data_IF_793195569103
#
_entry.id   IF_793195569103
#
_cell.length_a   1.000
_cell.length_b   1.000
_cell.length_c   1.000
_cell.angle_alpha   90.00
_cell.angle_beta   90.00
_cell.angle_gamma   90.00
#
_symmetry.space_group_name_H-M   'P 1'
#
loop_
_entity.id
_entity.type
_entity.pdbx_description
1 polymer ?
#
# COMPACT_ATOMS: atom_id res chain seq x y z
N UNK A 1 13.80 0.75 16.84
CA UNK A 1 13.25 0.70 16.28
C UNK A 1 12.32 2.56 16.58
N UNK A 2 11.77 3.24 14.93
CA UNK A 2 11.97 4.51 15.01
C UNK A 2 10.17 4.55 16.26
N UNK A 3 10.43 6.11 16.60
CA UNK A 3 8.79 6.11 17.29
C UNK A 3 8.33 6.58 16.50
N UNK A 4 6.73 6.60 16.41
CA UNK A 4 5.98 6.83 15.09
C UNK A 4 5.74 8.30 15.83
N UNK A 5 5.44 8.94 16.88
CA UNK A 5 5.24 9.99 17.15
C UNK A 5 6.40 10.99 16.63
N UNK A 6 7.87 10.90 17.04
CA UNK A 6 8.80 11.81 16.86
C UNK A 6 8.94 12.22 15.27
N UNK A 7 8.92 10.72 14.70
CA UNK A 7 8.89 10.58 12.50
C UNK A 7 7.58 11.62 12.42
N UNK A 8 6.90 11.08 12.85
CA UNK A 8 5.26 12.38 12.37
C UNK A 8 5.74 14.24 12.81
N UNK A 9 5.91 14.30 13.69
CA UNK A 9 6.63 15.23 14.36
C UNK A 9 7.60 16.25 12.96
N UNK A 10 8.61 14.93 12.91
CA UNK A 10 9.46 15.59 12.08
C UNK A 10 8.89 16.05 10.75
N UNK A 11 8.33 14.95 10.28
CA UNK A 11 7.31 15.24 9.03
C UNK A 11 6.70 16.98 8.90
N UNK A 12 6.24 17.47 10.08
CA UNK A 12 5.72 18.63 10.14
C UNK A 12 7.05 19.85 9.90
N UNK A 13 8.10 19.44 10.72
CA UNK A 13 8.86 20.66 10.43
C UNK A 13 9.41 20.47 9.03
N UNK A 14 9.53 19.61 8.41
CA UNK A 14 9.92 19.72 7.38
C UNK A 14 8.57 20.15 5.91
N UNK A 15 7.91 20.57 6.53
CA UNK A 15 6.61 21.00 5.63
C UNK A 15 5.56 20.55 5.13
N UNK A 16 5.54 18.84 5.60
CA UNK A 16 5.17 18.08 5.14
C UNK A 16 3.81 17.31 6.19
N UNK A 17 2.36 18.25 5.42
CA UNK A 17 1.43 18.29 6.61
C UNK A 17 0.08 17.71 5.59
N UNK A 18 0.20 16.93 4.34
CA UNK A 18 -0.73 15.58 3.73
C UNK A 18 -0.04 14.81 3.53
N UNK A 19 -1.09 13.79 3.57
CA UNK A 19 -0.92 12.48 3.62
C UNK A 19 -1.44 11.15 2.64
N UNK A 20 -0.99 10.88 1.38
CA UNK A 20 -1.74 9.87 0.87
C UNK A 20 -1.52 8.52 0.79
N UNK A 21 -2.00 7.57 -0.11
CA UNK A 21 -1.03 6.30 0.02
C UNK A 21 -2.12 4.92 0.04
N UNK A 22 -1.84 3.56 0.01
CA UNK A 22 -2.36 2.65 0.07
C UNK A 22 -1.68 1.94 1.33
N UNK A 23 -2.58 1.41 2.33
CA UNK A 23 -1.92 1.10 3.37
C UNK A 23 -0.96 -0.24 3.15
N UNK A 24 0.04 -0.55 4.03
CA UNK A 24 0.86 -1.34 3.85
C UNK A 24 1.32 -2.18 5.38
N UNK A 25 1.32 -3.43 5.44
CA UNK A 25 1.77 -4.43 6.53
C UNK A 25 3.02 -3.94 7.73
N UNK A 26 3.74 -2.94 6.70
CA UNK A 26 4.99 -2.97 7.57
C UNK A 26 5.39 -1.66 7.93
N UNK A 27 4.18 -0.96 6.97
CA UNK A 27 4.13 0.31 7.30
C UNK A 27 2.70 0.95 8.69
N UNK A 28 2.34 -0.33 9.09
CA UNK A 28 0.91 -0.48 10.02
C UNK A 28 1.10 0.31 10.93
N UNK A 29 1.97 0.17 12.21
CA UNK A 29 2.16 1.37 13.32
C UNK A 29 2.22 3.13 12.81
N UNK A 30 2.53 3.17 11.99
CA UNK A 30 2.86 4.35 10.96
C UNK A 30 1.75 4.84 10.58
N UNK A 31 1.27 4.61 9.52
CA UNK A 31 -0.53 4.61 8.58
C UNK A 31 -1.29 4.63 10.05
N UNK A 32 -1.42 3.81 11.33
CA UNK A 32 -2.42 3.79 11.97
C UNK A 32 -2.16 5.30 13.03
N UNK A 33 -1.08 5.97 13.17
CA UNK A 33 -0.33 7.05 13.82
C UNK A 33 -1.43 7.80 12.87
N UNK A 34 -0.97 8.27 11.82
CA UNK A 34 -0.93 8.72 10.71
C UNK A 34 -3.02 9.15 10.92
N UNK A 35 -3.42 8.13 10.99
CA UNK A 35 -5.05 7.94 10.97
C UNK A 35 -5.40 8.51 12.02
N UNK A 36 -4.54 8.54 12.99
CA UNK A 36 -5.47 9.35 14.43
C UNK A 36 -4.55 10.62 14.67
N UNK A 37 -4.04 11.14 14.08
CA UNK A 37 -3.27 12.58 14.13
C UNK A 37 -3.33 13.45 12.90
N UNK A 38 -3.56 13.12 11.63
CA UNK A 38 -3.81 14.10 10.68
C UNK A 38 -5.10 14.44 10.48
N UNK A 39 -5.23 15.66 10.25
CA UNK A 39 -7.05 15.89 9.97
C UNK A 39 -7.37 15.23 8.66
N UNK A 40 -8.75 14.67 8.96
CA UNK A 40 -9.19 14.18 7.96
C UNK A 40 -9.60 14.19 6.51
N UNK A 41 -9.14 16.08 6.21
CA UNK A 41 -8.99 16.32 4.87
C UNK A 41 -7.40 16.46 4.57
N UNK A 42 -6.42 15.59 5.76
CA UNK A 42 -5.55 16.01 5.56
C UNK A 42 -4.67 14.29 4.72
N UNK A 43 -5.60 13.66 5.18
CA UNK A 43 -4.84 12.03 5.26
C UNK A 43 -6.21 11.47 4.16
N UNK A 44 -5.59 10.85 2.95
CA UNK A 44 -6.57 9.87 1.91
C UNK A 44 -6.11 8.80 2.06
N UNK A 45 -6.59 7.80 1.78
CA UNK A 45 -6.23 6.39 0.98
C UNK A 45 -6.64 6.14 0.18
N UNK A 46 -6.04 6.38 -1.00
CA UNK A 46 -6.14 6.31 -2.41
C UNK A 46 -6.12 4.84 -2.71
N UNK A 47 -7.37 4.71 -4.10
CA UNK A 47 -7.76 3.93 -4.37
C UNK A 47 -6.29 2.39 -5.56
N UNK A 48 -5.21 3.50 -5.54
CA UNK A 48 -4.06 2.53 -5.57
C UNK A 48 -2.89 3.49 -6.14
N UNK A 49 -1.57 3.31 -6.31
CA UNK A 49 -0.69 4.13 -5.56
C UNK A 49 -0.50 5.22 -6.44
N UNK A 50 -0.40 5.00 -8.12
CA UNK A 50 -0.86 5.99 -9.01
C UNK A 50 -1.49 7.05 -8.74
N UNK A 51 -2.85 6.85 -8.13
CA UNK A 51 -3.90 8.53 -7.64
C UNK A 51 -3.18 8.86 -6.30
N UNK A 52 -2.30 7.95 -5.61
CA UNK A 52 -1.64 8.85 -4.43
C UNK A 52 -0.58 9.81 -4.57
N UNK A 53 0.15 9.09 -6.06
CA UNK A 53 0.83 10.20 -6.97
C UNK A 53 0.25 11.75 -7.02
N UNK A 54 -1.36 11.76 -7.92
CA UNK A 54 -1.59 12.34 -8.11
C UNK A 54 -2.31 13.43 -7.00
N UNK A 55 -2.82 13.20 -6.04
CA UNK A 55 -3.08 13.62 -4.85
C UNK A 55 -2.12 14.57 -4.31
N UNK A 56 -0.94 14.00 -4.41
CA UNK A 56 0.31 14.39 -3.75
C UNK A 56 0.85 15.63 -4.52
N UNK A 57 0.68 15.36 -5.96
CA UNK A 57 0.93 16.20 -7.03
C UNK A 57 -0.16 17.23 -7.37
N UNK A 58 -1.70 17.16 -6.55
CA UNK A 58 -2.37 18.23 -6.64
C UNK A 58 -2.34 18.72 -5.68
N UNK A 59 -2.11 18.27 -4.40
CA UNK A 59 -1.70 19.44 -2.66
C UNK A 59 -0.12 20.07 -3.57
N UNK A 60 0.60 19.52 -3.46
CA UNK A 60 1.62 20.59 -4.09
C UNK A 60 1.69 21.79 -4.99
N UNK A 61 0.70 21.62 -5.97
CA UNK A 61 0.02 22.93 -6.84
C UNK A 61 -0.67 24.00 -5.91
N UNK A 62 -1.49 23.19 -5.51
CA UNK A 62 -2.53 24.26 -4.62
C UNK A 62 -1.75 24.77 -3.25
N UNK A 63 -0.74 24.34 -2.78
CA UNK A 63 0.14 25.00 -1.63
C UNK A 63 1.92 25.12 -1.97
N UNK A 64 2.32 24.90 -2.58
CA UNK A 64 3.59 24.66 -2.80
C UNK A 64 4.79 24.16 -1.80
N UNK A 65 3.74 23.50 -1.00
CA UNK A 65 4.23 22.56 -0.15
C UNK A 65 4.54 20.81 -0.77
N UNK A 66 5.27 19.77 -0.01
CA UNK A 66 5.14 18.58 -0.60
C UNK A 66 4.69 17.29 -0.01
N UNK A 67 4.25 16.41 0.31
CA UNK A 67 3.49 15.44 0.63
C UNK A 67 4.06 14.53 0.70
N UNK A 68 3.73 13.71 1.42
CA UNK A 68 4.20 11.92 2.24
C UNK A 68 3.19 11.13 0.96
N UNK A 69 3.90 10.37 0.47
CA UNK A 69 2.94 9.08 -0.36
C UNK A 69 3.77 8.23 0.46
N UNK A 70 2.52 6.90 0.93
CA UNK A 70 3.40 5.81 1.79
C UNK A 70 2.64 4.51 1.02
N UNK A 71 3.24 3.26 0.68
CA UNK A 71 3.13 2.29 0.15
C UNK A 71 3.58 1.18 0.25
N UNK A 72 3.08 -0.33 -0.29
CA UNK A 72 3.89 -1.16 -0.35
C UNK A 72 4.94 -0.86 -1.92
N UNK A 73 6.51 -1.63 -1.37
CA UNK A 73 7.17 -1.58 -3.23
C UNK A 73 6.63 -2.20 -4.35
N UNK A 74 5.34 -3.40 -3.85
CA UNK A 74 4.39 -4.16 -5.22
C UNK A 74 3.72 -2.60 -5.53
N UNK A 75 3.43 -1.61 -4.91
CA UNK A 75 2.58 -0.47 -5.64
C UNK A 75 3.77 0.76 -6.47
N UNK A 76 4.56 0.45 -6.18
CA UNK A 76 5.67 1.38 -7.27
C UNK A 76 5.59 0.66 -8.80
N UNK A 77 4.92 -0.34 -9.50
CA UNK A 77 4.38 -0.84 -10.83
C UNK A 77 3.58 0.16 -11.28
N UNK A 78 2.43 1.12 -9.93
CA UNK A 78 1.62 1.53 -10.38
C UNK A 78 1.97 2.96 -9.97
N UNK A 79 2.47 3.35 -9.76
CA UNK A 79 3.38 4.69 -9.51
C UNK A 79 4.53 5.26 -10.76
N UNK A 80 5.01 3.81 -11.43
CA UNK A 80 5.96 4.33 -11.94
C UNK A 80 5.35 5.59 -13.01
N UNK A 81 4.33 5.59 -13.62
CA UNK A 81 3.66 6.55 -14.79
C UNK A 81 3.62 8.07 -14.20
N UNK A 82 2.72 7.84 -13.09
CA UNK A 82 2.94 9.12 -12.56
C UNK A 82 4.17 9.87 -12.24
N UNK A 83 5.17 9.24 -11.38
CA UNK A 83 6.87 9.20 -10.90
C UNK A 83 6.97 9.90 -12.55
N UNK A 84 7.47 9.45 -13.43
CA UNK A 84 8.18 9.82 -14.71
C UNK A 84 7.67 10.82 -15.49
N UNK A 85 5.85 10.62 -15.76
CA UNK A 85 5.48 11.76 -16.74
C UNK A 85 4.44 12.76 -16.00
N UNK A 86 4.26 12.43 -14.85
CA UNK A 86 4.21 14.12 -13.44
C UNK A 86 4.78 14.67 -13.35
N UNK A 87 5.21 13.78 -12.39
CA UNK A 87 6.45 14.08 -10.85
C UNK A 87 7.67 14.74 -11.30
N UNK A 88 8.25 14.04 -12.20
CA UNK A 88 9.36 13.87 -12.50
C UNK A 88 10.29 15.63 -13.12
N UNK A 89 11.39 16.13 -12.82
CA UNK A 89 11.90 17.01 -12.93
C UNK A 89 11.97 17.58 -14.39
N UNK A 90 12.42 17.20 -15.15
CA UNK A 90 12.05 16.90 -16.91
C UNK A 90 10.39 17.47 -17.06
N UNK A 91 9.85 17.64 -16.14
CA UNK A 91 7.81 17.62 -16.41
C UNK A 91 7.37 18.42 -15.90
N UNK A 92 6.91 18.07 -14.70
CA UNK A 92 6.43 19.25 -13.81
C UNK A 92 7.59 19.54 -12.36
N UNK A 93 8.11 18.78 -12.38
CA UNK A 93 9.04 18.81 -10.89
C UNK A 93 8.59 19.19 -9.67
N UNK A 94 7.56 18.19 -9.39
CA UNK A 94 6.47 17.72 -8.19
C UNK A 94 7.61 17.18 -7.13
N UNK A 95 8.26 17.93 -5.69
CA UNK A 95 8.14 17.43 -5.31
C UNK A 95 7.50 16.47 -4.22
N UNK A 96 7.80 15.57 -3.59
CA UNK A 96 7.27 14.38 -2.77
C UNK A 96 8.08 13.91 -2.35
N UNK A 97 7.77 12.79 -0.75
CA UNK A 97 8.46 11.90 -0.27
C UNK A 97 7.56 10.90 -0.11
N UNK A 98 8.25 9.69 -1.11
CA UNK A 98 7.10 8.04 -0.87
C UNK A 98 8.03 7.47 0.23
N UNK A 99 7.63 6.96 1.00
CA UNK A 99 7.71 5.96 2.34
C UNK A 99 7.45 4.51 1.71
N UNK A 100 7.98 3.86 1.06
CA UNK A 100 7.93 2.49 0.43
C UNK A 100 8.23 1.26 1.33
N UNK A 101 7.58 0.83 2.31
CA UNK A 101 7.73 -0.75 2.80
C UNK A 101 8.30 -1.74 1.58
N UNK A 102 9.18 -2.64 2.28
CA UNK A 102 10.24 -3.41 1.60
C UNK A 102 9.99 -4.53 1.68
N UNK A 103 9.06 -4.96 1.00
CA UNK A 103 8.40 -6.82 1.16
C UNK A 103 9.48 -7.18 0.27
N UNK A 104 9.55 -8.50 0.71
CA UNK A 104 10.82 -9.50 0.52
C UNK A 104 12.15 -8.89 -0.32
N UNK A 105 12.82 -8.10 1.09
CA UNK A 105 14.31 -7.59 0.99
C UNK A 105 15.09 -9.13 0.96
N UNK A 106 15.97 -9.02 -0.39
CA UNK A 106 16.94 -10.28 -0.08
C UNK A 106 17.50 -10.60 0.92
N UNK A 107 17.42 -11.60 1.32
CA UNK A 107 18.17 -12.39 2.47
C UNK A 107 17.09 -12.59 3.71
N UNK A 108 15.74 -11.74 3.61
CA UNK A 108 15.03 -11.63 4.42
C UNK A 108 13.58 -13.01 4.08
N UNK A 109 13.33 -13.64 5.23
CA UNK A 109 12.08 -14.58 4.34
C UNK A 109 11.12 -13.99 4.52
N UNK A 110 10.15 -13.89 3.45
CA UNK A 110 8.88 -13.47 3.14
C UNK A 110 8.12 -14.09 2.61
N UNK A 111 6.99 -13.93 1.69
CA UNK A 111 6.15 -14.80 1.33
C UNK A 111 6.99 -14.66 -0.28
N UNK A 112 6.37 -15.97 -1.40
CA UNK A 112 7.14 -16.06 -2.73
C UNK A 112 6.82 -14.96 -3.36
N UNK A 113 5.63 -14.40 -3.35
CA UNK A 113 5.10 -13.35 -4.21
C UNK A 113 5.85 -12.00 -4.13
N UNK A 114 6.36 -11.72 -3.04
CA UNK A 114 7.44 -10.70 -2.77
C UNK A 114 8.56 -10.54 -3.25
N UNK A 115 9.40 -11.68 -3.22
CA UNK A 115 10.90 -12.19 -3.65
C UNK A 115 11.49 -11.00 -4.92
N UNK A 116 10.55 -11.58 -6.03
CA UNK A 116 10.81 -10.41 -7.12
C UNK A 116 10.43 -9.04 -6.97
N UNK A 117 9.61 -8.50 -6.52
CA UNK A 117 9.33 -7.29 -5.95
C UNK A 117 10.43 -6.36 -4.91
N UNK A 118 10.47 -7.20 -4.33
CA UNK A 118 11.96 -7.03 -2.80
C UNK A 118 12.70 -6.91 -4.02
N UNK A 119 13.62 -7.71 -4.72
CA UNK A 119 15.00 -7.84 -5.01
C UNK A 119 14.81 -6.40 -6.41
N UNK A 120 13.96 -6.60 -6.56
CA UNK A 120 13.85 -4.99 -8.04
C UNK A 120 13.96 -3.91 -7.42
N UNK A 121 13.44 -3.81 -6.35
CA UNK A 121 12.74 -2.07 -5.89
C UNK A 121 13.93 -0.83 -5.89
N UNK A 122 14.91 -1.65 -5.65
CA UNK A 122 16.32 -0.47 -5.34
C UNK A 122 16.57 -0.09 -7.26
N UNK A 123 16.63 -1.37 -7.94
CA UNK A 123 16.92 -0.65 -9.19
C UNK A 123 15.98 -0.31 -9.97
N UNK A 124 14.38 0.09 -9.57
CA UNK A 124 13.39 0.26 -10.23
C UNK A 124 13.58 2.00 -9.50
N UNK A 125 14.03 2.20 -8.26
CA UNK A 125 14.10 3.89 -8.27
C UNK A 125 15.14 4.35 -8.68
N UNK A 126 16.66 3.49 -9.40
CA UNK A 126 17.70 4.04 -10.14
C UNK A 126 17.20 4.19 -11.36
N UNK A 127 16.42 3.25 -11.81
CA UNK A 127 15.79 3.44 -13.17
C UNK A 127 15.17 4.26 -13.98
N UNK A 128 14.50 4.81 -12.92
CA UNK A 128 13.46 5.90 -12.80
C UNK A 128 14.27 7.62 -12.25
N UNK A 129 15.36 7.30 -12.35
CA UNK A 129 16.33 7.91 -11.82
C UNK A 129 15.42 9.08 -10.18
N UNK A 130 14.94 8.15 -9.58
CA UNK A 130 14.58 8.88 -8.33
C UNK A 130 15.62 8.45 -7.03
N UNK A 131 15.75 9.63 -6.39
CA UNK A 131 16.91 9.44 -5.80
C UNK A 131 15.86 8.59 -4.20
N UNK A 132 17.11 7.58 -3.46
CA UNK A 132 16.03 6.92 -2.48
C UNK A 132 17.58 6.47 -1.19
N UNK A 133 16.90 6.32 -0.26
CA UNK A 133 17.75 5.61 0.77
C UNK A 133 16.84 4.59 1.54
N UNK A 134 17.62 3.30 1.57
CA UNK A 134 16.88 2.80 3.21
C UNK A 134 17.42 3.11 4.30
N UNK A 135 15.97 3.27 5.05
CA UNK A 135 15.66 4.41 6.55
C UNK A 135 16.16 3.70 7.34
N UNK A 136 17.28 4.15 7.98
CA UNK A 136 17.52 3.41 9.25
C UNK A 136 16.49 3.24 10.53
N UNK A 137 16.99 2.34 10.80
CA UNK A 137 16.16 1.44 12.27
C UNK A 137 15.97 1.99 13.54
N UNK A 138 16.64 3.39 13.84
CA UNK A 138 17.10 4.27 14.43
C UNK A 138 16.28 5.23 14.44
N UNK A 139 15.56 6.05 16.02
CA UNK A 139 14.65 7.27 15.33
C UNK A 139 15.23 8.63 15.23
N UNK A 140 16.96 8.77 15.42
CA UNK A 140 17.40 10.15 14.92
C UNK A 140 17.85 9.69 13.93
N UNK A 141 18.95 8.77 13.65
CA UNK A 141 18.85 8.77 11.88
C UNK A 141 18.42 8.23 11.04
N UNK A 142 16.73 7.87 11.53
CA UNK A 142 15.71 8.16 10.21
C UNK A 142 15.44 9.42 10.30
N UNK A 143 14.92 10.20 11.34
CA UNK A 143 14.66 11.72 11.62
C UNK A 143 15.82 12.56 10.66
N UNK A 144 16.70 12.40 10.26
CA UNK A 144 17.98 12.45 9.94
C UNK A 144 17.81 12.43 8.50
N UNK A 145 17.90 11.17 8.15
CA UNK A 145 17.30 11.05 6.51
C UNK A 145 16.20 11.12 6.33
N UNK A 146 15.04 11.15 6.72
CA UNK A 146 13.89 12.05 6.05
C UNK A 146 14.09 13.37 6.15
N UNK A 147 14.87 14.17 6.80
CA UNK A 147 14.88 15.45 6.59
C UNK A 147 15.69 16.21 5.33
N UNK A 148 16.79 14.88 5.26
CA UNK A 148 17.89 15.40 4.09
C UNK A 148 17.09 15.01 2.90
N UNK A 149 16.14 13.96 3.37
CA UNK A 149 15.34 13.29 1.92
C UNK A 149 14.29 14.28 1.37
N UNK A 150 13.79 14.63 2.22
CA UNK A 150 12.59 15.99 1.79
C UNK A 150 13.17 17.39 1.64
N UNK A 151 15.15 17.70 1.80
CA UNK A 151 15.21 18.99 1.34
C UNK A 151 15.91 18.35 0.21
N UNK A 152 16.24 17.47 -0.51
CA UNK A 152 16.80 17.19 -1.77
C UNK A 152 15.58 17.32 -2.88
N UNK A 153 14.42 17.13 -2.28
CA UNK A 153 13.01 16.82 -3.07
C UNK A 153 12.59 17.95 -3.06
N UNK A 154 12.82 19.47 -2.44
CA UNK A 154 12.50 20.59 -2.34
C UNK A 154 13.66 21.10 -3.33
N UNK A 155 14.85 21.06 -2.93
CA UNK A 155 15.99 21.37 -3.63
C UNK A 155 15.67 20.83 -5.40
N UNK A 156 15.25 20.19 -5.25
CA UNK A 156 15.31 19.73 -6.85
C UNK A 156 13.94 19.37 -7.67
N UNK A 157 13.46 19.72 -6.95
CA UNK A 157 11.67 19.85 -7.20
C UNK A 157 11.37 18.17 -8.03
N UNK A 158 11.96 17.63 -7.28
CA UNK A 158 11.55 15.64 -7.52
C UNK A 158 11.14 14.64 -6.82
N UNK A 159 10.35 13.84 -7.04
CA UNK A 159 10.26 12.79 -6.04
C UNK A 159 11.35 12.16 -5.07
N UNK A 160 11.35 11.57 -4.38
CA UNK A 160 12.71 11.02 -3.62
C UNK A 160 11.67 9.65 -2.94
N UNK A 161 12.63 8.53 -1.86
CA UNK A 161 12.06 7.47 -1.70
C UNK A 161 12.88 7.55 -0.24
N UNK A 162 11.90 7.09 0.68
CA UNK A 162 12.64 6.23 1.87
C UNK A 162 12.44 5.15 1.66
N UNK A 163 12.60 3.85 1.83
CA UNK A 163 12.53 1.90 1.53
C UNK A 163 12.61 1.66 2.76
N UNK A 164 11.79 1.12 3.63
CA UNK A 164 11.19 1.02 5.15
C UNK A 164 11.42 -0.64 5.14
N UNK A 165 12.55 -1.20 5.87
CA UNK A 165 12.40 -2.80 5.80
C UNK A 165 11.23 -2.70 7.38
N UNK A 166 11.37 -4.25 7.27
CA UNK A 166 10.45 -4.86 8.35
C UNK A 166 10.88 -4.68 9.91
N UNK A 167 10.20 -4.06 10.30
CA UNK A 167 10.18 -4.06 12.09
C UNK A 167 10.72 -2.86 11.97
N UNK A 168 10.95 -1.63 11.44
CA UNK A 168 11.51 -0.33 11.16
C UNK A 168 10.60 0.31 12.81
N UNK A 169 9.53 0.37 12.49
CA UNK A 169 8.48 1.24 13.07
C UNK A 169 8.38 0.42 14.87
N UNK A 170 8.08 1.52 15.53
CA UNK A 170 7.85 0.93 16.97
C UNK A 170 6.28 0.69 17.13
N UNK A 171 5.87 -0.65 17.80
CA UNK A 171 4.62 -0.65 17.88
C UNK A 171 3.61 0.66 18.08
N UNK A 172 2.84 0.58 17.58
CA UNK A 172 1.50 2.30 18.20
C UNK A 172 -0.03 1.44 18.12
N UNK A 173 -0.22 1.81 19.30
CA UNK A 173 -1.21 1.42 19.60
C UNK A 173 -2.22 2.34 19.04
N UNK A 174 -3.26 1.98 18.34
CA UNK A 174 -4.54 2.55 17.66
C UNK A 174 -5.41 3.05 18.12
N UNK A 175 -6.19 4.36 18.55
CA UNK A 175 -7.33 4.88 18.91
C UNK A 175 -8.44 3.57 18.57
N UNK A 176 -9.03 3.38 19.59
CA UNK A 176 -10.41 2.61 20.07
C UNK A 176 -11.36 3.42 18.67
N UNK A 177 -11.41 2.17 17.82
CA UNK A 177 -12.63 3.03 16.86
C UNK A 177 -13.87 2.52 17.82
N UNK A 178 -14.95 2.87 17.33
CA UNK A 178 -16.18 2.25 17.51
C UNK A 178 -16.57 1.27 17.34
N UNK A 179 -17.72 0.00 18.15
CA UNK A 179 -17.58 -1.05 17.89
C UNK A 179 -18.86 -0.67 16.41
N UNK A 180 -18.23 -1.96 15.24
CA UNK A 180 -19.42 -2.18 14.40
C UNK A 180 -20.47 -2.19 14.84
N UNK A 181 -21.11 -1.96 14.01
CA UNK A 181 -23.15 -1.95 13.78
C UNK A 181 -23.31 -3.25 13.12
N UNK A 182 -22.86 -3.91 12.58
CA UNK A 182 -22.61 -5.13 12.29
C UNK A 182 -22.70 -6.55 12.97
N UNK A 183 -23.54 -7.30 12.34
CA UNK A 183 -23.49 -8.46 13.06
C UNK A 183 -22.40 -9.41 12.72
N UNK A 184 -21.95 -9.45 11.46
CA UNK A 184 -20.81 -10.61 11.06
C UNK A 184 -19.64 -10.31 10.83
N UNK A 185 -18.60 -10.80 10.73
CA UNK A 185 -17.32 -10.22 10.70
C UNK A 185 -16.85 -10.68 9.50
N UNK A 186 -15.58 -10.36 8.75
CA UNK A 186 -15.36 -10.62 7.77
C UNK A 186 -15.87 -12.42 7.65
N UNK A 187 -14.79 -13.12 8.02
CA UNK A 187 -14.84 -14.60 8.14
C UNK A 187 -16.25 -14.74 7.79
N UNK A 188 -17.05 -14.85 8.53
CA UNK A 188 -18.64 -14.79 8.70
C UNK A 188 -19.17 -14.80 7.16
N UNK A 189 -18.43 -13.87 7.22
CA UNK A 189 -19.26 -13.12 5.79
C UNK A 189 -18.96 -13.80 4.31
N UNK A 190 -17.49 -14.33 4.46
CA UNK A 190 -17.07 -15.53 3.44
C UNK A 190 -17.05 -16.29 3.48
N UNK A 191 -17.79 -16.95 4.61
CA UNK A 191 -18.16 -17.83 5.23
C UNK A 191 -20.11 -18.65 4.64
N UNK A 192 -20.84 -17.53 4.93
CA UNK A 192 -21.95 -17.12 4.62
C UNK A 192 -22.34 -17.04 2.79
N UNK A 193 -21.45 -16.56 2.37
CA UNK A 193 -21.55 -16.32 0.70
C UNK A 193 -21.04 -17.64 0.10
N UNK A 194 -20.12 -18.00 0.65
CA UNK A 194 -19.58 -19.15 -0.02
C UNK A 194 -20.38 -20.67 0.03
N UNK A 195 -21.43 -20.87 1.25
CA UNK A 195 -22.29 -21.79 1.34
C UNK A 195 -23.73 -21.51 0.46
N UNK A 196 -23.88 -19.95 -0.01
CA UNK A 196 -25.08 -19.49 -0.49
C UNK A 196 -24.88 -19.97 -2.21
N UNK A 197 -23.62 -19.80 -2.25
CA UNK A 197 -23.08 -19.99 -3.96
C UNK A 197 -23.73 -21.16 -4.56
N UNK A 198 -23.79 -20.80 -5.84
CA UNK A 198 -24.44 -22.28 -6.45
C UNK A 198 -23.26 -23.31 -6.95
N UNK A 199 -23.27 -24.50 -7.14
CA UNK A 199 -22.08 -25.25 -7.57
C UNK A 199 -21.27 -24.81 -8.59
N UNK A 200 -21.65 -24.00 -9.47
CA UNK A 200 -20.94 -23.59 -10.90
C UNK A 200 -20.33 -22.41 -10.90
N UNK A 201 -20.64 -21.44 -9.80
CA UNK A 201 -20.00 -20.07 -9.44
C UNK A 201 -18.56 -20.38 -9.55
N UNK A 202 -18.03 -19.13 -10.22
CA UNK A 202 -16.56 -19.21 -10.27
C UNK A 202 -16.03 -17.95 -8.95
N UNK A 203 -15.08 -18.43 -8.47
CA UNK A 203 -15.14 -17.47 -7.39
C UNK A 203 -13.63 -16.71 -7.39
N UNK A 204 -13.14 -15.62 -7.50
CA UNK A 204 -12.32 -15.12 -7.60
C UNK A 204 -12.36 -13.90 -6.34
N UNK A 205 -11.36 -14.26 -5.48
CA UNK A 205 -11.00 -13.56 -4.04
C UNK A 205 -10.25 -12.87 -4.57
N UNK A 206 -9.63 -11.23 -3.21
CA UNK A 206 -8.69 -10.85 -3.26
C UNK A 206 -7.82 -11.42 -2.44
N UNK A 207 -6.25 -10.69 -2.12
CA UNK A 207 -5.04 -11.23 -1.72
C UNK A 207 -5.40 -11.47 -0.14
N UNK A 208 -4.76 -12.04 0.95
CA UNK A 208 -4.63 -12.11 2.39
C UNK A 208 -5.99 -12.82 2.97
N UNK A 209 -6.71 -12.02 3.54
CA UNK A 209 -7.35 -12.70 4.45
C UNK A 209 -8.19 -13.44 3.94
N UNK A 210 -8.84 -12.73 2.89
CA UNK A 210 -10.15 -13.18 2.78
C UNK A 210 -10.12 -14.26 1.33
N UNK A 211 -8.73 -14.51 0.91
CA UNK A 211 -8.73 -15.56 0.30
C UNK A 211 -8.18 -16.75 1.28
N UNK A 212 -7.57 -16.55 2.15
CA UNK A 212 -6.78 -17.81 3.32
C UNK A 212 -8.40 -18.19 3.70
N UNK A 213 -9.38 -17.38 4.63
CA UNK A 213 -10.72 -17.17 4.95
C UNK A 213 -11.56 -18.33 4.05
N UNK A 214 -11.85 -18.31 2.70
CA UNK A 214 -12.51 -18.99 1.72
C UNK A 214 -11.58 -20.50 1.44
N UNK A 215 -10.43 -20.57 1.62
CA UNK A 215 -9.57 -21.27 1.43
C UNK A 215 -10.09 -22.55 2.68
N UNK A 216 -9.59 -22.14 3.99
CA UNK A 216 -9.65 -22.44 5.04
C UNK A 216 -11.30 -22.81 5.40
N UNK A 217 -12.13 -22.18 5.22
CA UNK A 217 -13.65 -22.63 4.96
C UNK A 217 -13.98 -23.74 4.29
N UNK A 218 -13.68 -23.56 2.61
CA UNK A 218 -13.91 -25.08 1.84
C UNK A 218 -13.04 -25.94 2.25
N UNK A 219 -12.50 -26.06 2.87
CA UNK A 219 -11.23 -27.60 3.53
C UNK A 219 -12.10 -27.88 4.43
N UNK A 220 -12.59 -26.69 5.41
CA UNK A 220 -13.27 -27.62 6.55
C UNK A 220 -14.87 -27.89 6.31
N UNK A 221 -15.54 -27.24 4.95
CA UNK A 221 -16.37 -28.15 4.94
C UNK A 221 -16.60 -28.99 3.78
N UNK A 222 -15.69 -29.67 3.16
CA UNK A 222 -15.45 -30.86 2.63
C UNK A 222 -15.40 -30.37 0.55
N UNK A 223 -15.77 -29.11 0.51
CA UNK A 223 -15.69 -28.39 -0.72
C UNK A 223 -14.66 -28.47 -1.20
N UNK A 224 -14.18 -28.40 -2.72
CA UNK A 224 -12.79 -28.25 -3.45
C UNK A 224 -13.14 -27.03 -4.04
N UNK A 225 -11.87 -27.00 -4.16
CA UNK A 225 -10.94 -25.65 -4.45
C UNK A 225 -11.13 -25.24 -6.32
N UNK A 226 -11.59 -26.01 -6.85
CA UNK A 226 -11.26 -26.42 -8.34
C UNK A 226 -12.39 -25.01 -8.89
N UNK A 227 -12.57 -24.14 -8.33
CA UNK A 227 -13.45 -23.01 -8.67
C UNK A 227 -13.15 -21.53 -8.38
N UNK A 228 -12.21 -21.84 -7.51
CA UNK A 228 -11.58 -20.86 -6.87
C UNK A 228 -10.49 -20.26 -7.36
N UNK A 229 -10.31 -18.83 -7.68
CA UNK A 229 -9.45 -18.47 -7.52
C UNK A 229 -8.73 -17.43 -6.98
N UNK A 230 -7.83 -17.95 -5.72
CA UNK A 230 -7.26 -17.30 -4.37
C UNK A 230 -6.46 -16.34 -4.83
N UNK A 231 -6.22 -15.47 -5.39
CA UNK A 231 -5.35 -14.46 -5.43
C UNK A 231 -4.32 -14.14 -4.37
N UNK A 232 -2.74 -14.16 -4.44
CA UNK A 232 -1.60 -14.24 -3.58
C UNK A 232 -0.70 -13.00 -3.71
N UNK A 233 -1.05 -12.26 -4.90
CA UNK A 233 -0.49 -10.85 -4.74
C UNK A 233 -1.33 -10.17 -5.85
N UNK A 234 -0.30 -9.36 -6.56
CA UNK A 234 -1.67 -8.01 -7.37
C UNK A 234 -2.67 -7.47 -6.65
N UNK A 235 -2.93 -6.79 -5.86
CA UNK A 235 -3.31 -6.22 -5.18
C UNK A 235 -4.36 -5.25 -5.88
N UNK A 236 -6.07 -5.11 -5.70
CA UNK A 236 -6.66 -4.18 -6.63
C UNK A 236 -7.04 -4.73 -7.97
N UNK A 237 -7.02 -5.87 -7.95
CA UNK A 237 -6.81 -6.55 -9.72
C UNK A 237 -7.75 -7.66 -9.66
N UNK A 238 -8.27 -8.27 -8.50
CA UNK A 238 -9.26 -9.32 -8.43
C UNK A 238 -10.28 -8.73 -9.38
N UNK A 239 -11.13 -8.05 -8.77
CA UNK A 239 -12.27 -7.82 -9.84
C UNK A 239 -12.23 -7.82 -11.42
N UNK A 240 -10.53 -7.50 -11.75
CA UNK A 240 -10.64 -7.26 -13.24
C UNK A 240 -10.33 -9.00 -13.87
N UNK A 241 -9.40 -9.77 -12.67
CA UNK A 241 -9.50 -11.46 -12.97
C UNK A 241 -11.29 -11.82 -13.37
N UNK A 242 -12.14 -11.45 -12.38
CA UNK A 242 -13.28 -11.73 -12.33
C UNK A 242 -14.32 -11.71 -13.46
N UNK A 243 -13.98 -10.33 -13.83
CA UNK A 243 -14.53 -9.60 -15.24
C UNK A 243 -13.92 -10.30 -16.29
N UNK A 244 -12.59 -10.51 -16.45
CA UNK A 244 -11.79 -11.50 -17.64
C UNK A 244 -12.90 -12.46 -17.38
N UNK A 245 -12.62 -13.34 -16.52
CA UNK A 245 -13.73 -14.81 -16.69
C UNK A 245 -14.68 -14.82 -17.26
N UNK A 246 -15.84 -13.55 -16.71
CA UNK A 246 -16.96 -13.38 -16.92
C UNK A 246 -16.93 -12.80 -18.43
N UNK A 247 -16.40 -12.57 -18.75
CA UNK A 247 -16.61 -12.19 -20.87
C UNK A 247 -16.16 -13.52 -21.42
N UNK A 248 -15.10 -13.96 -20.84
CA UNK A 248 -14.84 -15.39 -21.48
C UNK A 248 -16.04 -16.52 -21.38
N UNK A 249 -16.37 -16.47 -20.38
CA UNK A 249 -17.40 -17.54 -20.27
C UNK A 249 -18.71 -16.98 -19.95
N UNK A 250 -19.54 -16.14 -20.67
CA UNK A 250 -20.88 -15.20 -20.33
C UNK A 250 -21.89 -16.38 -19.75
N UNK A 251 -22.05 -17.74 -19.44
CA UNK A 251 -22.98 -18.65 -19.32
C UNK A 251 -22.90 -19.05 -17.78
N UNK A 252 -21.28 -18.35 -17.28
CA UNK A 252 -20.65 -18.86 -16.30
C UNK A 252 -20.94 -17.64 -15.21
N UNK A 253 -21.32 -17.57 -14.15
CA UNK A 253 -21.91 -16.85 -13.10
C UNK A 253 -20.04 -16.67 -12.21
N UNK A 254 -19.99 -15.39 -11.92
CA UNK A 254 -18.59 -15.06 -11.67
C UNK A 254 -18.94 -14.20 -10.28
N UNK A 255 -18.38 -14.72 -9.06
CA UNK A 255 -18.00 -13.85 -7.76
C UNK A 255 -16.52 -13.21 -7.89
N UNK A 256 -17.05 -11.90 -7.30
CA UNK A 256 -15.42 -11.53 -6.74
C UNK A 256 -15.92 -10.86 -5.31
N UNK A 257 -14.96 -11.78 -4.23
CA UNK A 257 -14.79 -10.86 -2.79
C UNK A 257 -13.61 -9.96 -2.84
N UNK A 258 -13.42 -8.98 -2.88
CA UNK A 258 -12.41 -8.00 -2.46
C UNK A 258 -12.62 -6.58 -1.22
#
# INVERSE_FOLDING_TARGET
MIDTGMFFDALATCGIDFFAGVPDSLLKPFCAHISDHAPEHRHVIAANEGAAIALAAGHHLATGRPALVYMQNSGLGNAVNPLVSLADPDVYGIPMLLLVGWRGEPGVKDEPQHFKQGAVTPALCDAIGMPYRILPGETEPAIASLKEMVRVAVEQNRPVALIVRANSFAKYQAASRPASSFTLNREATVACIAESLPPDVAVVSTTGHISRELFEYRAQTGQGHGRDFLTVGAMGHASQIALGIALARPERPVVCLD
#
